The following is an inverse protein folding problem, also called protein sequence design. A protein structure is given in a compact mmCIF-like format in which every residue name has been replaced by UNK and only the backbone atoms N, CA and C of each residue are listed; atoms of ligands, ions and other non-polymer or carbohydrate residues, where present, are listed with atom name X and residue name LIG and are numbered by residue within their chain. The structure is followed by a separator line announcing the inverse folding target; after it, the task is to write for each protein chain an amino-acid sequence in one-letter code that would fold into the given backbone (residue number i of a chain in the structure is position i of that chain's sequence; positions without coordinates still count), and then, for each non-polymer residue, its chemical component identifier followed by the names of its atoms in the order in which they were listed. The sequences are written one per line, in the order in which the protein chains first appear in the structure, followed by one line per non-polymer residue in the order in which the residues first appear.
data_IF_843857087997
#
_entry.id   IF_843857087997
#
_cell.length_a   1.000
_cell.length_b   1.000
_cell.length_c   1.000
_cell.angle_alpha   90.00
_cell.angle_beta   90.00
_cell.angle_gamma   90.00
#
_symmetry.space_group_name_H-M   'P 1'
#
loop_
_entity.id
_entity.type
_entity.pdbx_description
1 polymer ?
#
# COMPACT_ATOMS: atom_id res chain seq x y z
N UNK A 1 18.76 -3.14 -25.51
CA UNK A 1 19.02 -3.99 -24.64
C UNK A 1 19.24 -2.39 -23.28
N UNK A 2 20.30 -1.19 -23.31
CA UNK A 2 20.56 -0.58 -22.43
C UNK A 2 19.32 0.20 -21.20
N UNK A 3 18.58 0.55 -22.25
CA UNK A 3 17.32 1.05 -21.67
C UNK A 3 16.80 -0.09 -20.51
N UNK A 4 16.01 -0.83 -21.30
CA UNK A 4 15.51 -2.08 -20.62
C UNK A 4 16.50 -2.84 -19.18
N UNK A 5 17.69 -3.13 -19.38
CA UNK A 5 18.16 -2.67 -18.20
C UNK A 5 18.22 -2.40 -17.17
N UNK A 6 18.57 -0.74 -17.43
CA UNK A 6 18.19 -0.10 -16.48
C UNK A 6 16.76 0.12 -15.80
N UNK A 7 15.67 -0.18 -16.80
CA UNK A 7 14.27 0.23 -16.02
C UNK A 7 14.14 -0.97 -14.84
N UNK A 8 14.68 -2.20 -15.28
CA UNK A 8 14.58 -3.51 -14.76
C UNK A 8 15.82 -3.72 -13.59
N UNK A 9 16.80 -2.10 -13.29
CA UNK A 9 17.28 -2.18 -12.03
C UNK A 9 16.62 -1.18 -11.02
N UNK A 10 16.39 -0.27 -11.87
CA UNK A 10 15.55 0.67 -11.12
C UNK A 10 14.32 0.47 -10.19
N UNK A 11 13.54 -0.78 -11.22
CA UNK A 11 12.43 -1.39 -10.62
C UNK A 11 13.23 -2.23 -9.49
N UNK A 12 13.90 -3.44 -9.91
CA UNK A 12 15.05 -4.36 -8.67
C UNK A 12 14.86 -3.44 -7.46
N UNK A 13 15.77 -2.30 -7.29
CA UNK A 13 16.17 -1.23 -6.01
C UNK A 13 14.99 -0.81 -5.81
N UNK A 14 13.84 -0.27 -6.26
CA UNK A 14 12.53 -0.22 -5.67
C UNK A 14 11.60 -0.88 -4.91
N UNK A 15 11.55 -1.93 -5.79
CA UNK A 15 11.21 -3.12 -4.75
C UNK A 15 12.22 -3.92 -3.76
N UNK A 16 13.45 -4.04 -3.50
CA UNK A 16 14.09 -4.30 -2.32
C UNK A 16 13.80 -3.34 -1.02
N UNK A 17 14.06 -1.61 -1.64
CA UNK A 17 14.01 -0.80 -0.91
C UNK A 17 12.49 -1.03 0.20
N UNK A 18 11.18 -1.28 -0.70
CA UNK A 18 10.04 -1.41 0.05
C UNK A 18 9.82 -2.54 0.68
N UNK A 19 10.16 -3.45 0.06
CA UNK A 19 10.30 -4.81 0.79
C UNK A 19 11.07 -4.95 2.35
N UNK A 20 12.31 -3.86 1.87
CA UNK A 20 12.68 -4.00 3.38
C UNK A 20 12.38 -2.66 4.73
N UNK A 21 11.23 -1.49 3.82
CA UNK A 21 10.86 -0.62 4.72
C UNK A 21 9.93 -1.28 5.28
N UNK A 22 8.49 -2.42 4.21
CA UNK A 22 7.91 -3.20 5.56
C UNK A 22 8.10 -4.15 6.09
N UNK A 23 9.26 -4.92 6.18
CA UNK A 23 10.28 -5.72 6.98
C UNK A 23 10.63 -5.14 8.16
N UNK A 24 11.02 -3.78 7.94
CA UNK A 24 11.24 -2.57 9.31
C UNK A 24 9.72 -2.47 10.18
N UNK A 25 8.96 -1.98 9.23
CA UNK A 25 7.83 -1.53 10.13
C UNK A 25 7.48 -3.02 10.82
N UNK A 26 7.60 -3.83 10.38
CA UNK A 26 7.06 -5.38 11.11
C UNK A 26 7.63 -5.40 12.13
N UNK A 27 9.00 -5.20 12.21
CA UNK A 27 9.63 -5.29 12.85
C UNK A 27 9.60 -4.57 14.17
N UNK A 28 9.33 -3.47 13.79
CA UNK A 28 9.07 -2.09 14.45
C UNK A 28 8.17 -2.25 15.46
N UNK A 29 7.19 -2.80 15.04
CA UNK A 29 6.00 -3.08 15.37
C UNK A 29 5.68 -4.53 16.38
N UNK A 30 6.84 -5.38 16.26
CA UNK A 30 6.89 -6.51 17.16
C UNK A 30 7.58 -5.55 18.35
N UNK A 31 8.24 -5.20 18.22
CA UNK A 31 9.71 -4.62 18.91
C UNK A 31 7.94 -3.99 20.07
N UNK A 32 6.90 -2.93 19.66
CA UNK A 32 6.30 -1.86 20.25
C UNK A 32 4.99 -2.78 21.06
N UNK A 33 4.88 -3.45 20.14
CA UNK A 33 3.43 -4.49 20.33
C UNK A 33 3.69 -5.61 21.57
N UNK A 34 4.65 -5.99 21.71
CA UNK A 34 5.38 -7.08 22.77
C UNK A 34 4.61 -8.09 23.13
N UNK A 35 4.79 -9.22 22.08
CA UNK A 35 4.45 -10.69 21.94
C UNK A 35 3.09 -10.75 21.22
N UNK A 36 2.79 -9.72 20.78
CA UNK A 36 1.29 -9.54 19.42
C UNK A 36 2.25 -10.43 18.12
N UNK A 37 3.21 -9.75 17.53
CA UNK A 37 3.96 -9.72 17.03
C UNK A 37 5.25 -11.00 17.08
N UNK A 38 5.05 -11.86 16.91
CA UNK A 38 6.27 -12.40 17.23
C UNK A 38 6.92 -13.39 15.79
N UNK A 39 8.29 -13.08 15.66
CA UNK A 39 9.25 -13.04 14.09
C UNK A 39 10.24 -14.06 14.52
N UNK A 40 10.54 -15.09 14.01
CA UNK A 40 11.10 -16.12 14.41
C UNK A 40 12.31 -16.58 13.67
N UNK A 41 11.70 -15.92 11.95
CA UNK A 41 12.60 -15.69 10.81
C UNK A 41 12.62 -14.53 10.11
N UNK A 42 13.90 -14.12 9.82
CA UNK A 42 13.98 -13.06 8.92
C UNK A 42 13.83 -13.53 7.40
N UNK A 43 13.57 -14.86 7.14
CA UNK A 43 13.40 -15.02 5.08
C UNK A 43 12.00 -14.85 5.62
N UNK A 44 11.22 -15.87 6.40
CA UNK A 44 9.90 -15.22 6.53
C UNK A 44 9.07 -13.56 7.10
N UNK A 45 10.08 -12.92 7.22
CA UNK A 45 9.85 -11.66 7.65
C UNK A 45 9.71 -10.86 6.25
N UNK A 46 10.85 -11.51 5.27
CA UNK A 46 11.16 -11.14 3.90
C UNK A 46 10.09 -11.26 3.22
N UNK A 47 9.72 -12.43 3.37
CA UNK A 47 8.54 -13.32 2.22
C UNK A 47 7.36 -12.71 2.54
N UNK A 48 6.58 -12.47 4.53
CA UNK A 48 6.00 -11.38 4.41
C UNK A 48 5.78 -10.51 3.59
N UNK A 49 6.82 -9.37 4.26
CA UNK A 49 6.62 -8.04 3.20
C UNK A 49 6.69 -8.24 1.89
N UNK A 50 7.22 -8.84 1.36
CA UNK A 50 7.32 -9.07 -0.28
C UNK A 50 5.86 -9.59 -0.69
N UNK A 51 5.24 -10.20 0.00
CA UNK A 51 3.73 -10.73 -0.77
C UNK A 51 2.73 -9.54 -0.21
N UNK A 52 3.23 -8.58 0.81
CA UNK A 52 2.33 -7.42 1.29
C UNK A 52 2.70 -6.72 0.41
N UNK A 53 3.67 -6.12 -0.73
CA UNK A 53 4.18 -5.53 -1.63
C UNK A 53 3.41 -5.87 -2.90
N UNK A 54 3.13 -7.55 -3.29
CA UNK A 54 2.54 -7.84 -4.54
C UNK A 54 0.82 -7.48 -4.41
N UNK A 55 0.26 -7.02 -2.72
CA UNK A 55 -0.40 -6.09 -2.98
C UNK A 55 -1.26 -4.81 -3.83
N UNK A 56 -0.01 -4.87 -4.36
CA UNK A 56 -0.40 -3.73 -5.65
C UNK A 56 -1.02 -3.79 -6.24
N UNK A 57 -0.54 -5.15 -6.56
CA UNK A 57 -1.23 -5.34 -8.08
C UNK A 57 -2.73 -5.55 -8.18
N UNK A 58 -3.63 -6.02 -6.85
CA UNK A 58 -4.63 -5.81 -6.63
C UNK A 58 -5.39 -4.80 -6.42
N UNK A 59 -4.62 -3.45 -5.94
CA UNK A 59 -5.21 -2.37 -5.81
C UNK A 59 -5.03 -1.50 -7.14
N UNK A 60 -4.62 -1.46 -7.96
CA UNK A 60 -4.62 -1.17 -9.18
C UNK A 60 -5.43 -1.35 -9.87
N UNK A 61 -6.13 -3.15 -9.80
CA UNK A 61 -7.17 -3.52 -10.48
C UNK A 61 -8.21 -2.55 -9.94
N UNK A 62 -8.40 -2.80 -8.64
CA UNK A 62 -9.32 -2.44 -8.08
C UNK A 62 -9.18 -0.62 -8.14
N UNK A 63 -8.77 0.13 -8.37
CA UNK A 63 -8.53 1.50 -8.90
C UNK A 63 -8.84 1.83 -10.39
N UNK A 64 -8.59 0.71 -10.85
CA UNK A 64 -9.23 0.74 -12.15
C UNK A 64 -10.85 1.04 -12.09
N UNK A 65 -11.78 0.27 -11.05
CA UNK A 65 -13.50 0.57 -10.80
C UNK A 65 -13.71 2.18 -10.94
N UNK A 66 -12.01 3.20 -10.42
CA UNK A 66 -12.80 4.66 -10.64
C UNK A 66 -12.67 5.08 -12.02
N UNK A 67 -12.18 4.33 -12.98
CA UNK A 67 -12.43 5.14 -14.26
C UNK A 67 -14.26 4.81 -14.75
N UNK A 68 -14.72 3.92 -14.14
CA UNK A 68 -16.39 4.23 -14.32
C UNK A 68 -16.91 5.24 -13.98
N UNK A 69 -18.02 6.39 -15.19
CA UNK A 69 -18.50 6.96 -15.41
C UNK A 69 -19.37 7.45 -14.65
N UNK A 70 -19.29 7.73 -13.49
CA UNK A 70 -20.55 7.96 -12.17
C UNK A 70 -21.13 9.42 -12.67
N UNK A 71 -22.51 9.48 -13.01
CA UNK A 71 -22.86 10.39 -13.53
C UNK A 71 -23.78 11.34 -12.57
N UNK A 72 -24.22 10.70 -11.69
CA UNK A 72 -25.21 11.41 -10.19
C UNK A 72 -23.86 12.13 -9.03
N UNK A 73 -24.37 13.44 -8.69
CA UNK A 73 -23.54 13.85 -8.03
C UNK A 73 -23.10 13.44 -6.90
N UNK A 74 -23.88 13.03 -5.75
CA UNK A 74 -23.79 12.52 -4.45
C UNK A 74 -23.01 10.82 -5.03
N UNK A 75 -23.09 10.14 -5.91
CA UNK A 75 -22.31 8.83 -5.88
C UNK A 75 -20.87 9.31 -6.34
N UNK A 76 -20.63 10.40 -7.16
CA UNK A 76 -19.36 10.59 -7.64
C UNK A 76 -18.58 10.85 -6.24
N UNK A 77 -19.25 11.42 -5.09
CA UNK A 77 -18.61 11.96 -3.98
C UNK A 77 -18.01 10.74 -3.36
N UNK A 78 -19.49 10.27 -2.75
CA UNK A 78 -19.25 8.21 -2.02
C UNK A 78 -18.20 7.78 -2.71
N UNK A 79 -18.61 7.17 -3.89
CA UNK A 79 -17.97 6.09 -4.85
C UNK A 79 -16.11 6.09 -4.71
N UNK A 80 -15.53 6.96 -4.76
CA UNK A 80 -13.81 7.15 -4.43
C UNK A 80 -13.40 6.22 -2.72
N UNK A 81 -14.46 7.08 -1.54
CA UNK A 81 -14.58 6.11 -0.19
C UNK A 81 -15.09 4.47 -0.10
N UNK A 82 -16.12 4.22 -1.09
CA UNK A 82 -16.45 3.14 -1.03
C UNK A 82 -15.75 2.35 -1.90
N UNK A 83 -14.64 2.71 -2.80
CA UNK A 83 -13.75 1.59 -3.45
C UNK A 83 -12.51 1.70 -2.25
N UNK A 84 -12.49 2.34 -1.55
CA UNK A 84 -11.16 2.67 -0.46
C UNK A 84 -11.64 1.42 0.58
N UNK A 85 -13.15 1.50 1.01
CA UNK A 85 -13.37 0.60 2.13
C UNK A 85 -12.72 -0.53 1.12
N UNK A 86 -13.49 -1.05 0.34
CA UNK A 86 -13.56 -2.28 -0.22
C UNK A 86 -12.04 -2.27 -0.40
N UNK A 87 -11.06 -2.02 -1.04
CA UNK A 87 -9.80 -2.12 -0.60
C UNK A 87 -8.95 -2.52 0.38
N UNK A 88 -9.63 -1.92 1.55
CA UNK A 88 -9.11 -2.23 3.09
C UNK A 88 -9.57 -3.14 3.17
N UNK A 89 -10.83 -3.45 3.38
CA UNK A 89 -11.48 -5.12 3.78
C UNK A 89 -10.63 -6.41 2.70
N UNK A 90 -10.88 -6.31 1.67
CA UNK A 90 -9.91 -7.26 0.76
C UNK A 90 -8.68 -7.15 1.24
N UNK A 91 -7.46 -6.22 1.60
CA UNK A 91 -6.11 -6.50 1.66
C UNK A 91 -6.62 -7.16 3.37
N UNK A 92 -7.68 -6.77 4.38
CA UNK A 92 -7.43 -7.23 5.69
C UNK A 92 -7.32 -8.42 5.89
N UNK A 93 -8.67 -9.12 4.79
CA UNK A 93 -8.84 -10.68 4.32
C UNK A 93 -7.54 -11.39 4.08
N UNK A 94 -6.64 -10.96 3.11
CA UNK A 94 -5.47 -11.35 1.95
C UNK A 94 -4.65 -11.13 3.05
N UNK A 95 -4.18 -10.11 4.26
CA UNK A 95 -2.89 -10.46 5.24
C UNK A 95 -3.70 -11.49 6.16
N UNK A 96 -4.70 -11.54 6.79
CA UNK A 96 -4.98 -12.48 7.39
C UNK A 96 -5.02 -13.82 6.66
N UNK A 97 -4.98 -14.04 5.45
CA UNK A 97 -4.50 -15.53 4.73
C UNK A 97 -3.43 -15.60 4.78
N UNK A 98 -1.97 -14.73 4.38
CA UNK A 98 -0.99 -15.00 4.63
C UNK A 98 -0.27 -14.82 5.49
N UNK A 99 -0.70 -14.52 6.96
CA UNK A 99 -0.55 -15.12 7.88
C UNK A 99 -0.52 -16.26 9.00
N UNK A 100 -1.31 -16.55 8.14
CA UNK A 100 -1.84 -18.24 8.67
C UNK A 100 -1.16 -19.33 7.71
N UNK A 101 -0.31 -19.00 5.93
CA UNK A 101 0.15 -19.85 5.64
C UNK A 101 1.65 -19.31 5.79
N UNK A 102 2.20 -18.27 5.58
CA UNK A 102 3.66 -18.07 6.09
C UNK A 102 4.11 -18.77 7.36
N UNK A 103 4.75 -20.04 7.46
CA UNK A 103 5.49 -20.30 8.53
C UNK A 103 6.42 -19.65 9.27
N UNK A 104 6.88 -19.37 10.72
CA UNK A 104 7.94 -18.65 11.36
C UNK A 104 7.57 -17.07 11.44
N UNK A 105 6.53 -16.44 11.32
CA UNK A 105 5.95 -15.35 12.15
C UNK A 105 4.54 -15.86 12.50
N UNK A 106 4.49 -15.15 13.82
CA UNK A 106 3.23 -15.22 14.79
C UNK A 106 2.18 -14.22 15.04
N UNK A 107 1.24 -13.62 14.52
CA UNK A 107 0.60 -12.65 14.59
C UNK A 107 -0.64 -12.70 15.45
N UNK A 108 -1.03 -12.53 16.57
CA UNK A 108 -2.33 -12.09 17.03
C UNK A 108 -2.84 -11.49 15.98
N UNK A 109 -4.29 -11.45 16.99
CA UNK A 109 -5.74 -10.37 15.69
C UNK A 109 -4.98 -9.13 16.06
N UNK A 110 -4.73 -9.08 17.12
CA UNK A 110 -4.56 -6.94 17.45
C UNK A 110 -3.02 -6.85 16.74
N UNK A 111 -1.96 -7.87 16.54
CA UNK A 111 -0.67 -7.54 16.02
C UNK A 111 -1.24 -7.24 14.54
N UNK A 112 -2.18 -8.28 13.92
CA UNK A 112 -2.15 -8.14 12.72
C UNK A 112 -2.79 -6.87 12.20
N UNK A 113 -3.67 -6.98 12.74
CA UNK A 113 -5.11 -5.33 12.72
C UNK A 113 -3.99 -4.04 12.84
N UNK A 114 -3.21 -4.05 13.66
CA UNK A 114 -1.66 -3.15 14.03
C UNK A 114 -1.16 -2.70 13.16
N UNK A 115 -0.11 -3.95 12.05
CA UNK A 115 0.59 -4.07 10.84
C UNK A 115 -0.23 -3.43 9.60
N UNK A 116 -1.86 -3.81 9.54
CA UNK A 116 -2.24 -3.27 8.20
C UNK A 116 -2.60 -1.85 8.34
N UNK A 117 -3.09 -1.16 10.10
CA UNK A 117 -3.68 -0.24 9.71
C UNK A 117 -2.29 0.64 10.04
N UNK A 118 -0.87 0.35 9.99
CA UNK A 118 0.09 0.92 10.23
C UNK A 118 0.59 1.48 8.39
N UNK A 119 0.20 -0.19 7.65
CA UNK A 119 0.93 -0.39 6.40
C UNK A 119 -0.40 0.74 5.47
N UNK A 120 -1.75 0.74 6.08
CA UNK A 120 -3.00 1.66 5.08
C UNK A 120 -2.56 3.21 5.62
N UNK A 121 -2.26 3.55 6.60
CA UNK A 121 -2.12 5.05 6.77
C UNK A 121 -1.08 5.53 6.07
N UNK A 122 0.29 4.42 6.35
CA UNK A 122 1.80 5.52 5.67
C UNK A 122 1.23 5.16 3.85
N UNK A 123 0.73 4.20 2.92
CA UNK A 123 0.30 4.26 1.89
C UNK A 123 -0.40 5.33 1.51
N UNK A 124 -1.43 5.98 2.33
CA UNK A 124 -2.07 7.00 2.11
C UNK A 124 -1.25 8.37 2.46
N UNK A 125 -0.42 8.59 3.15
CA UNK A 125 0.64 9.14 3.58
C UNK A 125 1.82 10.05 2.91
N UNK A 126 2.13 8.69 2.36
CA UNK A 126 2.97 8.43 0.94
C UNK A 126 2.41 9.35 -0.29
N UNK A 127 1.13 8.88 -0.68
CA UNK A 127 -0.16 9.08 -1.62
C UNK A 127 -0.24 10.94 -1.71
N UNK A 128 -0.65 10.93 -0.27
CA UNK A 128 -1.00 12.83 -0.23
C UNK A 128 0.45 13.18 -0.32
N UNK A 129 1.11 12.93 -0.12
CA UNK A 129 2.82 13.79 0.08
C UNK A 129 2.88 13.46 -1.80
N UNK A 130 2.75 12.71 -2.71
CA UNK A 130 2.97 12.65 -3.75
C UNK A 130 1.95 13.40 -4.50
N UNK A 131 0.79 13.30 -4.25
CA UNK A 131 0.29 14.65 -4.42
C UNK A 131 0.25 15.92 -4.70
N UNK A 132 0.95 16.07 -3.30
CA UNK A 132 0.81 17.54 -2.89
C UNK A 132 2.72 18.06 -3.63
N UNK A 133 3.30 16.89 -4.05
CA UNK A 133 5.06 17.30 -4.88
C UNK A 133 4.07 17.38 -6.86
N UNK A 134 3.22 16.68 -6.99
CA UNK A 134 2.81 17.04 -8.13
C UNK A 134 2.37 17.93 -8.51
N UNK A 135 1.62 18.53 -7.74
CA UNK A 135 0.41 20.01 -8.19
C UNK A 135 1.13 20.97 -8.02
N UNK A 136 2.72 20.96 -7.85
CA UNK A 136 3.04 22.11 -8.27
C UNK A 136 3.62 22.25 -9.33
N UNK A 137 3.49 20.99 -10.02
CA UNK A 137 3.71 21.15 -11.66
C UNK A 137 2.40 21.29 -12.53
N UNK A 138 1.52 21.09 -11.92
CA UNK A 138 -0.26 21.40 -12.73
C UNK A 138 -0.09 22.55 -12.70
N UNK A 139 0.08 23.13 -14.21
CA UNK A 139 -0.72 24.35 -14.83
C UNK A 139 -2.29 24.30 -14.45
N UNK A 140 -2.59 25.83 -14.19
CA UNK A 140 -4.14 25.92 -13.94
C UNK A 140 -4.84 25.42 -15.51
N UNK A 141 -5.46 25.21 -15.44
CA UNK A 141 -6.22 24.50 -16.92
C UNK A 141 -7.41 25.87 -17.13
N UNK A 142 -7.39 26.72 -16.15
CA UNK A 142 -8.21 27.78 -16.49
C UNK A 142 -7.03 29.60 -16.15
N UNK A 143 -6.66 30.17 -17.16
CA UNK A 143 -6.52 31.37 -16.69
C UNK A 143 -7.23 32.03 -17.08
N UNK A 144 -7.83 32.46 -15.76
CA UNK A 144 -8.47 33.87 -15.63
C UNK A 144 -8.20 34.69 -16.31
N UNK A 145 -7.84 34.97 -17.56
CA UNK A 145 -7.84 36.85 -17.94
C UNK A 145 -8.74 37.14 -17.44
N UNK A 146 -8.04 38.28 -16.65
CA UNK A 146 -9.21 39.66 -16.54
C UNK A 146 -9.06 40.71 -17.42
N UNK A 147 -9.57 40.75 -18.21
CA UNK A 147 -10.16 41.61 -19.34
C UNK A 147 -11.26 42.33 -18.47
#
# INVERSE_FOLDING_TARGET
MKLLMTILLRASIYTMLLTGGIALLVQMASAVLGGEIIVYSWSALLLFSFATLLWIIPVQVIDWLKLIKVQRRIKRIMFPYFVTAVQIVLFSMYMATISTRIADIAFSAVGLAAVIMSVTIIARIAYTMLVRSVRKYKTPTVQISAE
#
